data_IF_329664535271
#
_entry.id   IF_329664535271
#
_cell.length_a   1.000
_cell.length_b   1.000
_cell.length_c   1.000
_cell.angle_alpha   90.00
_cell.angle_beta   90.00
_cell.angle_gamma   90.00
#
_symmetry.space_group_name_H-M   'P 1'
#
loop_
_entity.id
_entity.type
_entity.pdbx_description
1 polymer ?
#
# COMPACT_ATOMS: atom_id res chain seq x y z
N UNK A 1 5.94 -13.83 -5.19
CA UNK A 1 5.68 -13.02 -3.67
C UNK A 1 3.77 -13.19 -3.58
N UNK A 2 3.24 -12.92 -2.65
CA UNK A 2 1.56 -13.29 -2.65
C UNK A 2 1.06 -12.00 -2.94
N UNK A 3 -0.13 -11.77 -2.67
CA UNK A 3 -1.20 -10.25 -3.09
C UNK A 3 -0.48 -9.26 -1.81
N UNK A 4 -0.34 -9.64 -1.03
CA UNK A 4 0.08 -8.97 0.59
C UNK A 4 0.88 -10.20 1.28
N UNK A 5 1.50 -8.82 3.04
CA UNK A 5 2.03 -9.45 3.55
C UNK A 5 2.94 -8.95 4.16
N UNK A 6 4.09 -8.94 5.25
CA UNK A 6 4.60 -8.29 6.42
C UNK A 6 5.92 -9.35 6.24
N UNK A 7 7.11 -8.45 6.05
CA UNK A 7 8.90 -8.99 6.01
C UNK A 7 9.31 -7.85 7.17
N UNK A 8 9.40 -8.97 8.09
CA UNK A 8 11.21 -8.30 9.34
C UNK A 8 12.23 -9.17 8.71
N UNK A 9 13.14 -8.21 8.70
CA UNK A 9 15.25 -8.27 7.96
C UNK A 9 15.36 -8.70 9.94
N UNK A 10 16.77 -9.89 9.50
CA UNK A 10 16.86 -9.57 10.75
C UNK A 10 17.89 -8.15 11.45
N UNK A 11 18.07 -7.31 11.24
CA UNK A 11 17.98 -6.10 11.41
C UNK A 11 16.76 -5.07 11.87
N UNK A 12 15.84 -6.40 11.98
CA UNK A 12 14.60 -5.21 12.47
C UNK A 12 13.62 -4.53 11.60
N UNK A 13 14.15 -4.22 10.32
CA UNK A 13 13.67 -3.64 9.70
C UNK A 13 12.15 -4.56 8.96
N UNK A 14 11.07 -3.35 9.08
CA UNK A 14 9.57 -4.16 8.87
C UNK A 14 9.16 -3.58 7.83
N UNK A 15 8.68 -4.53 6.80
CA UNK A 15 8.16 -3.90 5.05
C UNK A 15 7.26 -4.93 5.28
N UNK A 16 6.22 -3.84 4.95
CA UNK A 16 4.48 -4.34 4.55
C UNK A 16 4.66 -3.83 3.02
N UNK A 17 4.05 -4.79 2.51
CA UNK A 17 3.24 -4.54 1.12
C UNK A 17 2.54 -5.05 0.91
N UNK A 18 1.50 -4.91 -0.08
CA UNK A 18 0.28 -4.79 -0.45
C UNK A 18 0.09 -4.73 -2.01
N UNK A 19 -0.02 -5.70 -2.96
CA UNK A 19 0.21 -5.76 -4.67
C UNK A 19 -1.26 -5.89 -5.27
N UNK A 20 -1.69 -5.24 -6.19
CA UNK A 20 -2.64 -5.80 -7.31
C UNK A 20 -3.58 -4.07 -7.35
N UNK A 21 -4.71 -3.91 -8.20
CA UNK A 21 -5.23 -2.53 -8.32
C UNK A 21 -6.49 -2.96 -7.61
N UNK A 22 -7.02 -1.46 -7.25
CA UNK A 22 -8.13 -1.86 -6.34
C UNK A 22 -9.30 -1.87 -7.75
N UNK A 23 -10.43 -2.74 -6.91
CA UNK A 23 -11.56 -3.24 -7.65
C UNK A 23 -12.28 -2.30 -8.37
N UNK A 24 -12.72 -1.46 -6.75
CA UNK A 24 -13.34 -0.29 -7.35
C UNK A 24 -12.65 0.81 -7.94
N UNK A 25 -11.77 1.23 -8.12
CA UNK A 25 -11.01 2.58 -9.10
C UNK A 25 -11.17 2.09 -10.88
N UNK A 26 -11.40 0.76 -11.22
CA UNK A 26 -11.27 0.30 -12.51
C UNK A 26 -12.45 0.20 -13.15
N UNK A 27 -14.14 0.14 -12.60
CA UNK A 27 -15.09 -0.02 -13.60
C UNK A 27 -15.21 -1.68 -14.34
N UNK A 28 -14.05 -2.84 -14.10
CA UNK A 28 -13.19 -3.13 -15.49
C UNK A 28 -12.96 -4.57 -14.74
N UNK A 29 -13.46 -5.85 -14.71
CA UNK A 29 -12.65 -6.90 -14.01
C UNK A 29 -11.82 -7.51 -14.95
N UNK A 30 -10.84 -6.45 -14.13
CA UNK A 30 -9.45 -7.04 -14.43
C UNK A 30 -9.38 -8.50 -13.72
N UNK A 31 -9.23 -9.43 -14.44
CA UNK A 31 -9.08 -10.88 -13.77
C UNK A 31 -7.62 -10.94 -12.67
N UNK A 32 -6.50 -10.21 -12.98
CA UNK A 32 -5.51 -10.90 -12.06
C UNK A 32 -4.30 -9.26 -11.29
N UNK A 33 -4.41 -9.64 -10.38
CA UNK A 33 -4.17 -8.72 -9.01
C UNK A 33 -5.14 -7.69 -8.47
N UNK A 34 -6.20 -7.79 -7.60
CA UNK A 34 -7.10 -6.63 -7.84
C UNK A 34 -6.71 -6.63 -5.84
N UNK A 35 -6.86 -6.30 -5.06
CA UNK A 35 -7.08 -5.96 -3.55
C UNK A 35 -8.29 -4.90 -3.32
N UNK A 36 -8.77 -5.53 -1.66
CA UNK A 36 -9.85 -5.20 -1.39
C UNK A 36 -9.79 -4.67 0.32
N UNK A 37 -10.80 -4.37 0.83
CA UNK A 37 -10.81 -3.34 1.72
C UNK A 37 -10.47 -4.15 2.91
N UNK A 38 -10.96 -5.83 3.08
CA UNK A 38 -10.08 -6.70 3.73
C UNK A 38 -8.56 -7.21 3.08
N UNK A 39 -8.37 -6.80 2.41
CA UNK A 39 -6.51 -6.56 2.22
C UNK A 39 -5.97 -5.95 3.12
N UNK A 40 -6.52 -5.00 2.75
CA UNK A 40 -5.85 -3.90 3.70
C UNK A 40 -5.83 -4.37 5.11
N UNK A 41 -7.31 -4.29 5.80
CA UNK A 41 -7.32 -4.66 7.28
C UNK A 41 -6.61 -5.87 7.64
N UNK A 42 -6.33 -6.82 6.78
CA UNK A 42 -5.48 -7.91 7.07
C UNK A 42 -4.16 -7.76 7.13
N UNK A 43 -3.37 -6.64 6.24
CA UNK A 43 -2.03 -5.96 6.41
C UNK A 43 -2.15 -5.22 7.73
N UNK A 44 -3.42 -4.33 8.37
CA UNK A 44 -3.08 -3.38 9.79
C UNK A 44 -2.85 -4.22 10.50
N UNK A 45 -4.06 -5.23 10.79
CA UNK A 45 -4.06 -5.92 11.42
C UNK A 45 -2.68 -7.29 12.00
N UNK A 46 -1.94 -7.87 10.78
CA UNK A 46 -0.76 -8.60 11.21
C UNK A 46 0.36 -7.48 11.61
N UNK A 47 -0.02 -6.11 10.79
CA UNK A 47 1.23 -5.23 11.97
C UNK A 47 1.19 -5.25 13.39
N UNK A 48 -0.06 -4.99 13.73
CA UNK A 48 -0.28 -4.68 15.00
C UNK A 48 -0.19 -6.06 16.05
N UNK A 49 -0.41 -6.92 15.11
CA UNK A 49 -0.39 -8.96 15.69
C UNK A 49 1.12 -8.45 16.83
N UNK A 50 0.91 -8.77 18.59
CA UNK A 50 1.93 -8.87 19.05
C UNK A 50 2.80 -7.50 19.73
N UNK A 51 2.10 -6.66 19.36
CA UNK A 51 2.68 -5.46 19.67
C UNK A 51 1.73 -4.67 20.59
N UNK A 52 2.58 -4.65 21.49
CA UNK A 52 2.04 -3.63 22.84
C UNK A 52 1.99 -2.12 22.51
N UNK A 53 2.86 -1.64 21.91
CA UNK A 53 2.92 -0.02 21.12
C UNK A 53 3.47 -0.30 19.73
N UNK A 54 2.22 0.05 19.08
CA UNK A 54 2.91 0.12 17.52
C UNK A 54 3.05 1.50 17.21
N UNK A 55 4.55 1.34 16.75
CA UNK A 55 5.31 2.62 15.46
C UNK A 55 4.89 3.14 14.48
N UNK A 56 4.68 2.27 13.84
CA UNK A 56 4.85 2.03 12.31
C UNK A 56 5.39 0.97 11.94
N UNK A 57 5.14 0.98 10.43
CA UNK A 57 6.61 0.17 9.49
C UNK A 57 7.73 1.57 8.77
N UNK A 58 8.41 0.31 8.61
CA UNK A 58 10.01 1.29 8.14
C UNK A 58 9.59 1.40 6.66
N UNK A 59 9.14 0.39 5.82
CA UNK A 59 8.45 0.15 4.12
C UNK A 59 6.90 -0.23 4.19
N UNK A 60 6.56 0.63 3.58
CA UNK A 60 5.24 0.49 2.75
C UNK A 60 5.06 0.43 1.28
N UNK A 61 5.33 -1.03 0.45
CA UNK A 61 5.07 -1.30 -0.60
C UNK A 61 4.02 -1.30 -1.19
N UNK A 62 3.42 -0.59 -2.29
CA UNK A 62 1.98 -0.77 -2.65
C UNK A 62 1.98 -0.18 -4.49
N UNK A 63 1.37 -1.04 -5.37
CA UNK A 63 1.39 -0.85 -6.38
C UNK A 63 0.19 0.06 -7.32
N UNK A 64 -0.60 1.11 -5.95
CA UNK A 64 -1.02 2.49 -6.41
C UNK A 64 -0.77 3.52 -4.87
N UNK A 65 -0.44 4.54 -5.47
CA UNK A 65 -0.18 5.97 -4.92
C UNK A 65 -1.51 6.06 -3.73
N UNK A 66 -1.31 6.43 -2.53
CA UNK A 66 -2.52 7.19 -1.95
C UNK A 66 -2.95 8.08 -2.22
N UNK A 67 -4.16 8.35 -2.24
CA UNK A 67 -5.29 9.61 -2.69
C UNK A 67 -4.68 10.67 -1.69
N UNK A 68 -4.47 11.82 -2.44
CA UNK A 68 -3.98 13.51 -1.84
C UNK A 68 -2.43 13.60 -1.78
N UNK A 69 -1.88 12.28 -2.47
CA UNK A 69 -0.48 12.52 -2.45
C UNK A 69 0.32 13.92 -3.70
N UNK A 70 -0.77 14.35 -4.75
CA UNK A 70 -0.47 15.00 -5.52
C UNK A 70 -1.06 16.58 -4.63
N UNK A 71 -1.04 16.31 -3.59
CA UNK A 71 -1.34 17.69 -2.55
C UNK A 71 -0.44 17.81 -1.29
N UNK A 72 0.49 16.83 -2.01
CA UNK A 72 1.72 17.19 -1.08
C UNK A 72 2.66 18.82 -0.97
N UNK A 73 2.54 19.26 0.18
CA UNK A 73 3.67 20.58 -0.21
C UNK A 73 5.19 20.53 -0.23
N UNK A 74 5.47 19.27 0.39
CA UNK A 74 6.96 19.18 0.05
C UNK A 74 7.27 18.33 -0.91
N UNK A 75 6.73 17.58 -1.38
CA UNK A 75 7.03 16.70 -2.72
C UNK A 75 5.28 16.53 -3.55
N UNK A 76 5.61 17.65 -4.69
CA UNK A 76 4.78 17.58 -5.65
C UNK A 76 4.85 16.47 -6.63
N UNK A 77 4.20 15.48 -6.33
CA UNK A 77 3.78 14.01 -7.35
C UNK A 77 2.79 14.51 -8.45
N UNK A 78 3.52 14.00 -10.02
CA UNK A 78 2.19 14.34 -10.68
C UNK A 78 2.29 13.00 -10.92
N UNK A 79 0.84 12.44 -10.68
CA UNK A 79 0.55 11.04 -10.36
C UNK A 79 -1.13 11.02 -11.28
N UNK A 80 -1.24 10.50 -12.41
CA UNK A 80 -2.48 10.06 -12.60
C UNK A 80 -3.65 9.35 -11.76
N UNK A 81 -4.94 9.95 -11.88
CA UNK A 81 -5.88 9.29 -11.18
C UNK A 81 -6.07 8.28 -11.34
N UNK A 82 -5.88 7.20 -11.86
CA UNK A 82 -6.31 5.98 -11.98
C UNK A 82 -5.34 5.40 -10.97
N UNK A 83 -4.32 6.11 -10.89
CA UNK A 83 -2.92 5.53 -10.22
C UNK A 83 -3.22 5.76 -8.43
N UNK A 84 -4.18 6.74 -7.87
CA UNK A 84 -4.58 6.93 -6.86
C UNK A 84 -5.56 5.79 -6.03
N UNK A 85 -5.20 5.80 -4.76
CA UNK A 85 -6.32 5.00 -3.96
C UNK A 85 -6.32 5.37 -2.52
N UNK A 86 -8.13 5.73 -2.56
CA UNK A 86 -8.32 6.00 -0.52
C UNK A 86 -8.27 4.84 -0.15
N UNK A 87 -8.06 3.34 -0.26
CA UNK A 87 -7.82 2.41 0.15
C UNK A 87 -6.07 2.29 0.97
N UNK A 88 -5.65 2.48 0.10
CA UNK A 88 -3.63 2.79 0.12
C UNK A 88 -3.67 4.36 0.98
N UNK A 89 -4.48 5.15 1.19
CA UNK A 89 -4.62 6.67 1.97
C UNK A 89 -4.73 5.64 3.12
N UNK A 90 -6.14 5.41 3.26
CA UNK A 90 -6.75 4.96 4.50
C UNK A 90 -5.09 3.66 5.67
N UNK A 91 -4.77 2.49 4.15
CA UNK A 91 -3.79 2.02 4.74
C UNK A 91 -2.65 2.24 5.32
N UNK A 92 -1.97 3.85 4.29
CA UNK A 92 -0.68 4.46 4.83
C UNK A 92 -0.70 5.35 6.03
N UNK A 93 -1.71 5.60 6.64
CA UNK A 93 -2.36 5.99 7.74
C UNK A 93 -2.08 5.37 9.14
N UNK A 94 -2.36 3.95 8.56
CA UNK A 94 -2.80 3.08 10.11
C UNK A 94 -1.31 2.27 10.41
N UNK A 95 -0.85 2.48 9.31
CA UNK A 95 0.68 1.76 9.15
C UNK A 95 1.68 2.79 9.06
N UNK A 96 1.81 3.88 9.51
CA UNK A 96 2.25 5.44 9.27
C UNK A 96 3.95 4.85 8.89
N UNK A 97 4.20 4.49 7.40
CA UNK A 97 5.53 3.97 6.84
C UNK A 97 5.70 5.20 7.22
N UNK A 98 7.35 4.97 7.14
CA UNK A 98 8.80 6.02 7.13
C UNK A 98 9.50 6.22 5.64
N UNK A 99 8.48 5.16 4.88
CA UNK A 99 8.93 5.22 3.17
C UNK A 99 8.06 4.32 2.68
N UNK A 100 7.37 4.84 1.72
CA UNK A 100 6.73 4.51 0.86
C UNK A 100 7.04 4.14 -0.38
N UNK A 101 7.03 3.18 -0.75
CA UNK A 101 7.77 2.45 -2.37
C UNK A 101 6.29 2.42 -3.37
N UNK A 102 6.02 2.46 -4.32
CA UNK A 102 5.05 2.53 -5.18
C UNK A 102 5.35 1.65 -6.34
N UNK A 103 5.07 1.09 -7.47
CA UNK A 103 5.66 -0.21 -8.29
C UNK A 103 4.88 -0.13 -9.40
N UNK A 104 5.55 0.62 -10.36
CA UNK A 104 4.88 1.02 -11.82
C UNK A 104 4.39 -0.28 -12.61
N UNK A 105 2.99 -0.35 -12.22
CA UNK A 105 2.87 -1.28 -12.87
C UNK A 105 2.48 -1.03 -14.50
N UNK A 106 3.20 -1.17 -15.32
CA UNK A 106 2.77 -1.24 -17.50
C UNK A 106 2.68 -2.89 -17.20
N UNK A 107 1.24 -2.73 -17.90
CA UNK A 107 0.91 -4.49 -18.19
C UNK A 107 1.79 -4.30 -19.82
N UNK A 108 2.66 -5.16 -20.03
CA UNK A 108 3.37 -6.04 -21.05
C UNK A 108 2.11 -6.56 -21.64
N UNK A 109 2.57 -5.68 -23.14
CA UNK A 109 1.76 -5.84 -24.07
C UNK A 109 2.39 -6.99 -24.82
#
# INVERSE_FOLDING_TARGET
MGKRGIFTTSADVKIAYLTGLSRRELGKDIPMCTFEPSDCSAVRDACYRGQTEYRGVDVLITTLWPSGIQQDEVQKVDVAEERLSNLIAWLSIHLKPRYHFESKYSPRL
#
